data_IF_150464420369
#
_entry.id   IF_150464420369
#
_cell.length_a   1.000
_cell.length_b   1.000
_cell.length_c   1.000
_cell.angle_alpha   90.00
_cell.angle_beta   90.00
_cell.angle_gamma   90.00
#
_symmetry.space_group_name_H-M   'P 1'
#
loop_
_entity.id
_entity.type
_entity.pdbx_description
1 polymer ?
#
# COMPACT_ATOMS: atom_id res chain seq x y z
N UNK A 1 -16.55 -7.81 -12.38
CA UNK A 1 -16.95 -7.47 -10.89
C UNK A 1 -15.38 -7.41 -10.18
N UNK A 2 -15.34 -6.25 -9.73
CA UNK A 2 -13.65 -6.38 -9.15
C UNK A 2 -13.64 -7.59 -7.84
N UNK A 3 -12.72 -8.28 -7.44
CA UNK A 3 -12.80 -9.07 -6.53
C UNK A 3 -12.81 -8.47 -5.44
N UNK A 4 -12.39 -7.50 -4.66
CA UNK A 4 -12.08 -7.19 -3.29
C UNK A 4 -13.43 -6.21 -3.02
N UNK A 5 -13.89 -6.10 -4.12
CA UNK A 5 -15.43 -5.49 -3.95
C UNK A 5 -16.49 -6.34 -3.34
N UNK A 6 -16.40 -7.59 -4.20
CA UNK A 6 -17.18 -8.34 -3.78
C UNK A 6 -16.96 -9.11 -2.53
N UNK A 7 -15.94 -9.14 -2.34
CA UNK A 7 -15.20 -10.12 -0.89
C UNK A 7 -15.57 -8.78 0.11
N UNK A 8 -15.58 -7.20 0.13
CA UNK A 8 -16.09 -5.67 1.02
C UNK A 8 -17.73 -6.44 1.20
N UNK A 9 -18.65 -6.65 0.46
CA UNK A 9 -19.89 -6.91 0.21
C UNK A 9 -19.94 -8.37 1.26
N UNK A 10 -19.49 -9.61 1.10
CA UNK A 10 -19.62 -10.93 1.47
C UNK A 10 -18.54 -10.87 3.24
N UNK A 11 -17.83 -10.01 3.12
CA UNK A 11 -17.78 -9.55 4.55
C UNK A 11 -18.42 -8.61 5.65
N UNK A 12 -19.51 -7.89 4.66
CA UNK A 12 -20.51 -7.20 5.47
C UNK A 12 -19.32 -5.41 6.08
N UNK A 13 -18.51 -5.21 5.10
CA UNK A 13 -17.48 -4.10 5.21
C UNK A 13 -17.59 -3.39 4.27
N UNK A 14 -17.32 -1.94 4.59
CA UNK A 14 -18.12 -0.44 3.73
C UNK A 14 -16.79 -0.09 2.62
N UNK A 15 -15.49 -0.67 2.79
CA UNK A 15 -14.12 -0.02 2.36
C UNK A 15 -13.52 -1.81 1.94
N UNK A 16 -13.20 -1.66 1.03
CA UNK A 16 -12.19 -2.77 0.26
C UNK A 16 -10.63 -2.88 1.30
N UNK A 17 -10.01 -1.61 1.95
CA UNK A 17 -9.37 -1.74 2.79
C UNK A 17 -9.78 -2.54 4.15
N UNK A 18 -10.90 -2.71 4.59
CA UNK A 18 -11.45 -3.64 5.51
C UNK A 18 -11.28 -4.63 5.47
N UNK A 19 -11.07 -5.62 4.52
CA UNK A 19 -11.28 -6.94 4.38
C UNK A 19 -10.07 -7.65 4.36
N UNK A 20 -10.25 -9.28 5.08
CA UNK A 20 -8.90 -10.06 5.91
C UNK A 20 -7.87 -9.56 4.68
N UNK A 21 -7.83 -9.54 3.55
CA UNK A 21 -6.29 -9.86 2.80
C UNK A 21 -5.86 -8.03 2.72
N UNK A 22 -6.26 -7.52 2.97
CA UNK A 22 -6.07 -5.62 3.33
C UNK A 22 -5.60 -5.47 4.65
N UNK A 23 -6.84 -6.00 6.15
CA UNK A 23 -6.21 -5.91 7.21
C UNK A 23 -5.04 -6.58 7.52
N UNK A 24 -4.65 -7.88 6.94
CA UNK A 24 -3.48 -8.50 7.50
C UNK A 24 -2.14 -7.60 6.99
N UNK A 25 -2.09 -7.12 5.80
CA UNK A 25 -1.12 -5.83 5.33
C UNK A 25 -0.94 -4.55 5.78
N UNK A 26 -2.03 -4.41 6.41
CA UNK A 26 -2.47 -2.95 7.11
C UNK A 26 -1.56 -3.10 8.20
N UNK A 27 -1.93 -4.35 8.86
CA UNK A 27 -1.54 -4.67 10.58
C UNK A 27 -0.27 -4.67 10.12
N UNK A 28 0.51 -5.59 9.18
CA UNK A 28 2.15 -5.58 9.29
C UNK A 28 2.61 -4.27 9.16
N UNK A 29 2.28 -3.41 8.27
CA UNK A 29 2.98 -2.06 7.99
C UNK A 29 2.46 -1.42 8.94
N UNK A 30 1.19 -1.22 10.07
CA UNK A 30 0.98 -0.39 11.44
C UNK A 30 2.03 -0.94 12.48
N UNK A 31 2.06 -1.94 12.81
CA UNK A 31 3.25 -2.77 13.48
C UNK A 31 5.47 -2.56 13.27
N UNK A 32 5.07 -1.98 12.16
CA UNK A 32 5.98 -1.82 11.74
C UNK A 32 6.96 -0.26 11.57
N UNK A 33 5.83 0.64 11.69
CA UNK A 33 5.90 1.99 11.89
C UNK A 33 5.59 2.31 13.46
N UNK A 34 4.31 1.81 14.70
CA UNK A 34 5.09 1.98 15.62
C UNK A 34 3.41 2.90 16.31
N UNK A 35 3.29 3.83 15.33
CA UNK A 35 1.52 4.27 15.54
C UNK A 35 1.23 4.55 14.62
N UNK A 36 -0.40 4.14 15.12
CA UNK A 36 -1.96 3.71 14.36
C UNK A 36 -2.62 4.92 14.44
N UNK A 37 -3.04 5.65 14.74
CA UNK A 37 -4.17 6.45 14.66
C UNK A 37 -4.18 7.50 13.59
N UNK A 38 -2.99 7.63 13.04
CA UNK A 38 -2.69 9.23 12.46
C UNK A 38 -2.60 8.73 10.70
N UNK A 39 -2.39 7.44 10.29
CA UNK A 39 -2.42 7.32 9.19
C UNK A 39 -2.92 6.67 8.11
N UNK A 40 -3.83 6.18 8.41
CA UNK A 40 -4.88 5.66 7.49
C UNK A 40 -4.97 5.70 5.98
N UNK A 41 -4.97 6.52 5.35
CA UNK A 41 -4.78 6.71 4.07
C UNK A 41 -3.44 6.31 3.31
N UNK A 42 -2.36 7.03 4.11
CA UNK A 42 -0.95 6.45 3.72
C UNK A 42 -0.55 5.16 3.75
N UNK A 43 -1.48 4.53 4.53
CA UNK A 43 -1.16 2.68 4.96
C UNK A 43 -1.89 2.10 3.95
N UNK A 44 -2.89 2.35 3.16
CA UNK A 44 -3.71 1.69 2.01
C UNK A 44 -2.99 2.25 1.26
N UNK A 45 -2.68 3.30 0.85
CA UNK A 45 -1.63 3.62 -1.00
C UNK A 45 -0.48 2.75 -0.33
N UNK A 46 0.16 2.58 0.73
CA UNK A 46 1.12 1.62 0.96
C UNK A 46 0.90 0.28 0.38
N UNK A 47 -0.01 -0.05 0.76
CA UNK A 47 -0.76 -1.76 0.56
C UNK A 47 -1.18 -1.62 -0.16
N UNK A 48 -1.58 -1.06 -1.29
CA UNK A 48 -2.24 -1.40 -2.94
C UNK A 48 -1.21 -1.39 -3.54
N UNK A 49 -0.01 -0.18 -3.53
CA UNK A 49 1.75 -0.25 -4.54
C UNK A 49 2.04 -1.53 -3.66
N UNK A 50 2.34 -2.26 -2.46
CA UNK A 50 2.98 -2.88 -2.48
C UNK A 50 2.45 -4.53 -3.14
N UNK A 51 0.71 -4.44 -3.37
CA UNK A 51 0.68 -5.39 -4.32
C UNK A 51 0.93 -5.67 -5.42
N UNK A 52 0.54 -3.99 -6.47
CA UNK A 52 0.96 -3.85 -7.87
C UNK A 52 2.48 -4.43 -7.98
N UNK A 53 3.39 -3.51 -6.99
CA UNK A 53 4.64 -4.07 -7.27
C UNK A 53 5.00 -5.96 -7.43
N UNK A 54 4.26 -6.48 -6.44
CA UNK A 54 4.79 -8.00 -5.70
C UNK A 54 4.23 -8.31 -7.49
N UNK A 55 3.01 -8.33 -7.74
CA UNK A 55 2.47 -8.86 -9.07
C UNK A 55 3.51 -8.62 -10.39
N UNK A 56 3.62 -7.44 -10.59
CA UNK A 56 4.40 -6.60 -12.00
C UNK A 56 6.10 -7.62 -11.31
N UNK A 57 6.61 -7.32 -10.49
CA UNK A 57 7.84 -8.06 -10.80
C UNK A 57 7.70 -9.93 -10.93
N UNK A 58 6.90 -10.57 -10.28
CA UNK A 58 6.13 -11.66 -10.52
C UNK A 58 6.51 -12.15 -12.21
N UNK A 59 5.87 -10.83 -12.70
CA UNK A 59 5.58 -11.13 -14.15
C UNK A 59 6.76 -10.52 -14.81
N UNK A 60 8.07 -10.60 -14.01
CA UNK A 60 9.14 -10.36 -14.94
C UNK A 60 9.11 -8.59 -15.50
N UNK A 61 8.27 -8.13 -14.72
CA UNK A 61 8.69 -5.90 -14.94
C UNK A 61 9.44 -5.71 -14.00
N UNK A 62 10.84 -5.23 -14.56
CA UNK A 62 11.64 -4.56 -13.96
C UNK A 62 11.93 -2.99 -13.79
N UNK A 63 12.29 -2.27 -13.06
CA UNK A 63 12.05 -0.51 -12.74
C UNK A 63 12.89 -0.37 -14.01
N UNK A 64 12.60 0.36 -14.64
CA UNK A 64 13.26 1.25 -16.04
C UNK A 64 12.78 2.45 -15.84
N UNK A 65 13.13 3.34 -16.83
CA UNK A 65 12.95 4.87 -17.49
C UNK A 65 11.82 4.56 -18.94
N UNK A 66 11.16 3.43 -18.87
CA UNK A 66 10.73 3.47 -20.57
C UNK A 66 9.33 2.32 -20.12
N UNK A 67 8.33 2.72 -20.79
CA UNK A 67 7.30 1.43 -21.22
C UNK A 67 6.81 0.60 -19.14
N UNK A 68 6.87 -0.66 -18.91
CA UNK A 68 5.90 -0.81 -18.26
C UNK A 68 6.88 -0.76 -16.90
N UNK A 69 8.42 -0.56 -17.50
CA UNK A 69 9.19 -0.52 -15.73
C UNK A 69 9.45 1.22 -15.65
N UNK A 70 8.91 1.57 -16.20
CA UNK A 70 8.77 3.16 -15.75
C UNK A 70 7.57 3.53 -14.81
N UNK A 71 6.41 2.95 -15.15
CA UNK A 71 5.46 2.41 -14.39
C UNK A 71 5.56 1.88 -12.82
N UNK A 72 6.22 0.74 -12.83
CA UNK A 72 6.39 -0.01 -12.16
C UNK A 72 7.57 1.05 -11.12
N UNK A 73 8.34 2.15 -11.58
CA UNK A 73 9.26 2.89 -10.95
C UNK A 73 8.40 4.19 -10.07
N UNK A 74 7.29 4.47 -11.13
CA UNK A 74 6.72 5.77 -10.56
C UNK A 74 5.67 4.95 -9.01
N UNK A 75 5.24 4.22 -9.19
CA UNK A 75 5.00 2.97 -8.70
C UNK A 75 5.46 2.97 -7.24
N UNK A 76 6.84 2.43 -7.06
CA UNK A 76 7.81 2.24 -5.81
C UNK A 76 8.26 3.53 -5.36
N UNK A 77 8.24 4.57 -6.25
CA UNK A 77 8.41 6.01 -5.37
C UNK A 77 7.46 6.57 -5.07
N UNK A 78 5.88 6.35 -5.21
CA UNK A 78 4.81 6.91 -4.55
C UNK A 78 4.88 6.17 -3.44
N UNK A 79 4.77 4.58 -3.82
CA UNK A 79 5.00 3.71 -1.99
C UNK A 79 5.92 4.56 -1.01
N UNK A 80 7.24 5.00 -1.55
CA UNK A 80 8.21 5.50 -0.61
C UNK A 80 8.27 6.98 -0.46
N UNK A 81 7.12 7.75 -0.68
CA UNK A 81 6.20 8.79 -0.39
C UNK A 81 5.94 8.67 0.65
N UNK A 82 5.04 8.23 0.77
CA UNK A 82 3.87 7.84 1.94
C UNK A 82 4.45 6.80 3.07
N UNK A 83 5.83 6.15 2.91
CA UNK A 83 6.38 5.82 3.74
C UNK A 83 7.45 6.83 4.40
N UNK A 84 7.98 7.77 3.82
CA UNK A 84 8.70 8.87 4.23
C UNK A 84 7.54 9.92 4.88
N UNK A 85 6.41 10.00 4.16
CA UNK A 85 5.69 10.94 4.72
C UNK A 85 5.06 10.56 6.19
N UNK A 86 5.11 9.29 6.65
CA UNK A 86 4.79 8.77 7.54
C UNK A 86 5.90 8.81 9.15
N UNK A 87 7.38 8.30 8.69
CA UNK A 87 8.16 8.79 9.44
C UNK A 87 8.47 10.23 9.66
N UNK A 88 8.29 11.01 8.53
CA UNK A 88 8.39 12.68 9.27
C UNK A 88 7.24 13.10 10.03
N UNK A 89 5.88 12.62 10.23
CA UNK A 89 4.75 13.04 11.24
C UNK A 89 5.50 12.07 12.64
N UNK A 90 6.32 11.16 12.09
CA UNK A 90 6.72 10.84 13.17
C UNK A 90 7.56 11.25 14.59
N UNK A 91 8.68 12.12 12.96
CA UNK A 91 9.42 12.71 13.93
C UNK A 91 9.39 14.37 13.74
N UNK A 92 8.27 14.70 14.93
CA UNK A 92 8.17 15.91 15.39
C UNK A 92 9.43 16.69 16.48
N UNK A 93 9.84 17.43 15.60
CA UNK A 93 11.40 17.85 16.21
C UNK A 93 12.21 17.45 16.80
N UNK A 94 13.51 17.33 16.60
CA UNK A 94 14.81 17.87 17.06
C UNK A 94 15.66 18.83 16.65
#
# INVERSE_FOLDING_TARGET
>A
MGLERITAVIQNVHSNYNTDAFQDLSNIILNSIGNSEDHNDSVNVIVDHIRSVAVMISDGIYPSNEGRGYVLRRIIRRCLRHVRKIELSEKIFL
#
